data_IF_981777845792
#
_entry.id   IF_981777845792
#
_cell.length_a   1.000
_cell.length_b   1.000
_cell.length_c   1.000
_cell.angle_alpha   90.00
_cell.angle_beta   90.00
_cell.angle_gamma   90.00
#
_symmetry.space_group_name_H-M   'P 1'
#
loop_
_entity.id
_entity.type
_entity.pdbx_description
1 polymer ?
#
# COMPACT_ATOMS: atom_id res chain seq x y z
N UNK A 1 -11.22 5.87 3.40
CA UNK A 1 -10.20 5.07 3.80
C UNK A 1 -9.89 5.83 5.74
N UNK A 2 -9.69 6.77 5.88
CA UNK A 2 -9.29 7.31 6.96
C UNK A 2 -10.02 6.79 8.12
N UNK A 3 -11.49 6.63 8.21
CA UNK A 3 -12.36 6.42 9.49
C UNK A 3 -11.81 4.70 9.52
N UNK A 4 -11.66 4.18 8.31
CA UNK A 4 -12.01 2.34 8.20
C UNK A 4 -10.15 2.09 8.87
N UNK A 5 -8.85 2.90 8.63
CA UNK A 5 -7.62 3.16 9.03
C UNK A 5 -7.65 3.77 10.88
N UNK A 6 -8.34 4.13 11.15
CA UNK A 6 -8.41 4.75 12.55
C UNK A 6 -9.38 3.88 12.98
N UNK A 7 -10.18 2.86 12.69
CA UNK A 7 -11.29 2.29 13.68
C UNK A 7 -10.44 0.90 13.76
N UNK A 8 -9.41 0.24 12.31
CA UNK A 8 -8.90 -1.00 12.39
C UNK A 8 -7.84 -0.57 13.29
N UNK A 9 -6.88 0.35 13.87
CA UNK A 9 -5.90 0.78 14.33
C UNK A 9 -6.42 0.69 15.93
N UNK A 10 -7.76 1.42 16.29
CA UNK A 10 -8.70 1.51 17.44
C UNK A 10 -8.97 -0.12 18.31
N UNK A 11 -9.17 -0.50 17.59
CA UNK A 11 -9.09 -2.26 17.84
C UNK A 11 -8.53 -3.29 18.34
N UNK A 12 -6.60 -2.34 17.72
CA UNK A 12 -5.55 -2.82 18.07
C UNK A 12 -4.90 -3.61 17.27
N UNK A 13 -5.59 -3.35 15.76
CA UNK A 13 -5.14 -3.88 14.61
C UNK A 13 -3.48 -3.93 14.50
N UNK A 14 -2.36 -4.77 14.39
CA UNK A 14 -1.05 -4.87 14.76
C UNK A 14 -0.57 -4.75 13.44
N UNK A 15 -1.10 -5.25 12.09
CA UNK A 15 -1.11 -5.17 10.48
C UNK A 15 -1.96 -4.57 9.80
N UNK A 16 -2.19 -3.48 9.00
CA UNK A 16 -3.57 -3.13 8.65
C UNK A 16 -3.04 -3.13 7.05
N UNK A 17 -3.89 -4.13 6.25
CA UNK A 17 -3.88 -4.56 4.81
C UNK A 17 -4.53 -3.35 3.88
N UNK A 18 -4.15 -3.33 2.85
CA UNK A 18 -5.46 -2.36 2.16
C UNK A 18 -4.82 -2.69 0.71
N UNK A 19 -5.62 -3.47 0.25
CA UNK A 19 -5.84 -4.14 -0.92
C UNK A 19 -6.11 -3.11 -2.34
N UNK A 20 -6.69 -2.17 -2.02
CA UNK A 20 -7.37 -0.97 -2.44
C UNK A 20 -6.67 0.19 -2.96
N UNK A 21 -6.41 1.03 -3.67
CA UNK A 21 -5.78 2.24 -4.33
C UNK A 21 -7.11 3.40 -5.10
N UNK A 22 -6.82 4.59 -4.43
CA UNK A 22 -6.95 5.71 -5.14
C UNK A 22 -6.08 6.11 -6.31
N UNK A 23 -6.43 6.00 -7.66
CA UNK A 23 -5.06 6.77 -8.16
C UNK A 23 -5.70 8.42 -8.82
N UNK A 24 -4.89 8.96 -9.49
CA UNK A 24 -5.33 10.69 -9.50
C UNK A 24 -4.21 11.46 -9.73
N UNK A 25 -4.45 11.77 -11.59
CA UNK A 25 -3.25 12.30 -11.79
C UNK A 25 -2.67 13.40 -10.96
N UNK A 26 -1.05 14.33 -10.98
CA UNK A 26 -0.32 14.47 -10.05
C UNK A 26 -0.31 16.03 -10.64
N UNK A 27 -1.50 16.43 -11.11
CA UNK A 27 -1.45 18.00 -11.29
C UNK A 27 -3.13 17.97 -10.79
N UNK A 28 -3.56 17.10 -10.20
CA UNK A 28 -4.89 17.50 -9.87
C UNK A 28 -5.07 16.36 -8.41
N UNK A 29 -4.24 16.66 -7.45
CA UNK A 29 -4.57 16.04 -6.15
C UNK A 29 -5.17 16.80 -5.26
N UNK A 30 -6.43 15.59 -5.03
CA UNK A 30 -7.45 15.91 -4.00
C UNK A 30 -6.78 16.28 -2.56
N UNK A 31 -7.73 16.62 -1.45
CA UNK A 31 -7.09 16.82 -0.40
C UNK A 31 -6.96 15.31 0.54
N UNK A 32 -6.05 15.24 0.45
CA UNK A 32 -5.72 13.97 1.40
C UNK A 32 -5.45 13.76 3.18
N UNK A 33 -5.65 15.50 3.42
CA UNK A 33 -4.95 15.54 5.23
C UNK A 33 -5.78 14.56 6.37
N UNK A 34 -6.69 14.92 5.72
CA UNK A 34 -7.50 13.19 7.16
C UNK A 34 -7.01 11.80 6.63
N UNK A 35 -7.08 11.58 5.31
CA UNK A 35 -5.84 10.38 5.13
C UNK A 35 -4.99 10.45 5.88
N UNK A 36 -3.80 10.89 5.18
CA UNK A 36 -2.66 11.28 6.08
C UNK A 36 -2.51 11.03 7.77
N UNK A 37 -3.63 11.85 8.27
CA UNK A 37 -4.19 12.33 9.91
C UNK A 37 -3.65 10.45 9.80
N UNK A 38 -4.67 10.09 9.43
CA UNK A 38 -5.35 8.54 9.99
C UNK A 38 -3.94 7.56 10.26
N UNK A 39 -3.61 7.73 8.54
CA UNK A 39 -2.07 6.93 8.77
C UNK A 39 -1.16 6.94 9.24
N UNK A 40 -0.84 8.61 9.87
CA UNK A 40 0.43 8.69 10.61
C UNK A 40 -0.73 8.29 12.39
N UNK A 41 -1.62 8.40 12.46
CA UNK A 41 -2.37 7.89 13.72
C UNK A 41 -1.84 6.72 14.03
N UNK A 42 -2.55 5.59 12.72
CA UNK A 42 -2.43 4.13 13.31
C UNK A 42 -0.71 3.89 13.11
N UNK A 43 0.21 4.29 12.72
CA UNK A 43 1.46 3.93 12.34
C UNK A 43 2.65 4.56 13.37
N UNK A 44 2.52 5.60 14.39
CA UNK A 44 2.80 6.40 14.65
C UNK A 44 2.34 5.96 16.27
N UNK A 45 0.98 6.43 16.42
CA UNK A 45 0.23 6.48 17.55
C UNK A 45 -0.03 5.19 18.13
N UNK A 46 -0.65 4.04 17.35
CA UNK A 46 -0.97 2.58 17.44
C UNK A 46 -0.21 1.79 17.28
N UNK A 47 1.14 2.00 16.59
CA UNK A 47 1.82 1.47 16.32
C UNK A 47 1.51 0.33 15.08
N UNK A 48 0.83 0.35 14.38
CA UNK A 48 0.33 -0.25 13.43
C UNK A 48 1.12 -0.47 11.78
N UNK A 49 1.38 -1.51 11.37
CA UNK A 49 1.98 -1.88 9.99
C UNK A 49 1.26 -1.58 9.27
N UNK A 50 1.11 -0.79 8.31
CA UNK A 50 0.29 -0.32 7.61
C UNK A 50 0.89 -0.67 5.85
N UNK A 51 0.33 -1.71 5.23
CA UNK A 51 0.53 -2.84 3.87
C UNK A 51 -0.26 -1.86 2.59
N UNK A 52 0.35 -1.42 2.04
CA UNK A 52 -0.70 -1.04 0.56
C UNK A 52 -0.29 -2.01 -0.70
N UNK A 53 -1.09 -2.24 -1.41
CA UNK A 53 -0.88 -2.31 -3.17
C UNK A 53 -0.69 -1.30 -3.30
N UNK A 54 0.13 -1.22 -4.85
CA UNK A 54 1.03 -0.13 -5.47
C UNK A 54 0.06 0.18 -6.95
N UNK A 55 -1.26 -0.36 -6.84
CA UNK A 55 -2.19 -0.28 -7.59
C UNK A 55 -1.70 -0.57 -8.87
N UNK A 56 -2.33 -1.29 -9.96
CA UNK A 56 -2.77 -1.85 -11.42
C UNK A 56 -3.46 -0.56 -12.09
N UNK A 57 -2.43 -1.21 -13.76
CA UNK A 57 -3.05 0.02 -14.71
C UNK A 57 -4.01 -1.20 -15.40
N UNK A 58 -4.61 -0.39 -15.91
CA UNK A 58 -6.19 -0.78 -16.54
C UNK A 58 -7.59 -0.50 -15.57
N UNK A 59 -8.71 -0.82 -16.24
CA UNK A 59 -10.01 -0.55 -16.38
C UNK A 59 -10.47 -2.17 -14.84
N UNK A 60 -9.84 -2.70 -14.67
CA UNK A 60 -9.84 -3.93 -13.60
C UNK A 60 -9.68 -2.94 -12.35
N UNK A 61 -10.88 -2.94 -11.53
CA UNK A 61 -11.16 -1.95 -10.39
C UNK A 61 -11.86 -0.82 -10.40
N UNK A 62 -12.14 -0.50 -11.58
CA UNK A 62 -12.85 1.04 -11.28
C UNK A 62 -12.13 2.17 -11.01
N UNK A 63 -10.77 2.25 -10.75
CA UNK A 63 -9.68 3.23 -10.84
C UNK A 63 -9.11 3.06 -12.33
N UNK A 64 -8.91 4.37 -13.25
CA UNK A 64 -8.15 4.54 -13.95
C UNK A 64 -6.26 4.89 -13.84
N UNK A 65 -5.82 3.98 -13.06
CA UNK A 65 -4.67 3.87 -12.72
C UNK A 65 -3.32 3.96 -14.18
N UNK A 66 -2.67 5.16 -14.40
CA UNK A 66 -2.36 5.21 -15.49
C UNK A 66 -0.69 4.76 -15.37
N UNK A 67 0.27 4.20 -15.88
CA UNK A 67 1.39 3.90 -15.39
C UNK A 67 2.28 5.10 -15.49
N UNK A 68 3.07 5.36 -14.31
CA UNK A 68 4.30 6.37 -13.89
C UNK A 68 5.54 5.51 -14.91
N UNK A 69 6.47 6.66 -15.73
CA UNK A 69 7.93 6.29 -16.10
C UNK A 69 8.16 5.18 -14.74
N UNK A 70 8.82 4.43 -16.14
CA UNK A 70 9.60 3.47 -15.53
C UNK A 70 11.17 3.41 -15.12
N UNK A 71 11.81 3.40 -13.57
CA UNK A 71 13.01 3.77 -13.43
C UNK A 71 13.58 3.56 -15.03
N UNK A 72 14.70 5.13 -15.02
CA UNK A 72 15.63 4.99 -15.88
C UNK A 72 17.22 5.43 -15.32
N UNK A 73 17.88 4.25 -15.34
CA UNK A 73 19.01 4.14 -14.57
C UNK A 73 20.07 4.84 -15.32
N UNK A 74 19.83 5.88 -15.99
CA UNK A 74 20.54 7.02 -16.33
C UNK A 74 20.24 8.09 -16.22
N UNK A 75 19.06 8.27 -15.04
CA UNK A 75 19.15 9.30 -13.84
C UNK A 75 19.25 9.54 -12.69
N UNK A 76 20.74 9.56 -12.18
CA UNK A 76 21.03 8.78 -11.27
C UNK A 76 21.04 9.70 -9.93
N UNK A 77 20.82 11.06 -10.37
CA UNK A 77 20.29 12.07 -9.46
C UNK A 77 18.51 11.74 -8.31
N UNK A 78 17.63 10.92 -9.92
CA UNK A 78 16.20 10.69 -9.39
C UNK A 78 16.38 8.98 -9.34
N UNK A 79 17.04 8.51 -8.42
CA UNK A 79 16.82 7.13 -8.71
C UNK A 79 15.39 6.20 -8.69
N UNK A 80 14.27 6.93 -8.19
CA UNK A 80 13.50 6.48 -8.27
C UNK A 80 11.99 7.60 -9.03
N UNK A 81 12.17 8.65 -9.72
CA UNK A 81 11.74 8.89 -10.59
C UNK A 81 10.81 10.04 -10.02
N UNK A 82 10.73 10.67 -8.78
CA UNK A 82 10.07 11.66 -8.10
C UNK A 82 9.45 13.15 -9.04
N UNK A 83 10.66 13.40 -9.79
CA UNK A 83 10.22 14.32 -10.53
C UNK A 83 9.69 14.18 -11.91
N UNK A 84 8.89 12.93 -11.66
CA UNK A 84 8.48 12.51 -12.95
C UNK A 84 7.13 11.56 -13.08
N UNK A 85 6.56 11.72 -11.65
CA UNK A 85 5.00 11.40 -11.17
C UNK A 85 4.48 11.80 -12.05
N UNK A 86 3.53 11.06 -12.76
CA UNK A 86 2.37 11.52 -13.65
C UNK A 86 1.08 11.18 -12.34
N UNK A 87 0.96 10.04 -12.39
CA UNK A 87 -0.21 9.00 -11.38
C UNK A 87 0.31 9.32 -9.76
N UNK A 88 -0.41 9.63 -8.91
CA UNK A 88 -0.54 9.52 -7.82
C UNK A 88 -1.71 8.35 -7.02
N UNK A 89 -0.64 7.60 -6.47
CA UNK A 89 -1.47 6.49 -6.06
C UNK A 89 -1.95 6.81 -4.40
N UNK A 90 -3.03 6.71 -3.86
CA UNK A 90 -3.30 6.61 -2.41
C UNK A 90 -3.92 5.36 -1.63
N UNK A 91 -3.46 4.81 -0.97
CA UNK A 91 -2.89 5.60 0.02
C UNK A 91 -1.17 5.35 -0.11
N UNK A 92 -0.51 4.65 -0.86
CA UNK A 92 0.75 3.93 -1.41
C UNK A 92 1.64 5.32 -1.25
N UNK A 93 1.39 6.88 -1.72
CA UNK A 93 2.05 7.62 -1.68
C UNK A 93 3.33 8.31 -0.49
N UNK A 94 2.42 7.71 0.35
CA UNK A 94 2.68 8.33 2.10
C UNK A 94 3.31 7.05 2.37
N UNK A 95 4.65 7.10 1.72
CA UNK A 95 6.08 6.29 1.66
C UNK A 95 6.31 6.59 3.32
N UNK A 96 6.44 7.50 3.68
CA UNK A 96 7.24 7.47 5.37
C UNK A 96 6.56 6.63 6.55
N UNK A 97 4.80 6.69 6.30
CA UNK A 97 4.39 5.51 6.77
C UNK A 97 3.63 4.11 6.90
N UNK A 98 3.57 3.96 4.70
CA UNK A 98 3.19 3.01 4.25
C UNK A 98 4.38 2.08 3.84
N UNK A 99 3.84 0.84 3.73
CA UNK A 99 5.08 -0.25 3.01
C UNK A 99 3.95 -0.23 1.61
N UNK A 100 4.47 0.14 0.79
CA UNK A 100 3.92 -0.46 -0.28
C UNK A 100 4.11 -1.21 -1.06
N UNK A 101 3.38 -2.32 -1.53
CA UNK A 101 3.99 -3.20 -2.85
C UNK A 101 3.43 -3.52 -3.66
N UNK A 102 4.67 -4.06 -4.58
CA UNK A 102 4.61 -3.98 -6.14
C UNK A 102 4.59 -5.18 -6.34
N UNK A 103 3.67 -6.25 -7.79
CA UNK A 103 3.86 -7.26 -7.86
C UNK A 103 5.12 -7.61 -8.64
N UNK A 104 5.59 -9.06 -8.26
CA UNK A 104 6.31 -9.72 -9.50
C UNK A 104 5.69 -10.76 -10.20
N UNK A 105 6.00 -11.25 -11.08
CA UNK A 105 5.65 -12.66 -11.51
C UNK A 105 6.56 -13.76 -10.82
N UNK A 106 6.73 -15.50 -11.42
CA UNK A 106 6.86 -16.55 -10.41
C UNK A 106 8.73 -16.56 -11.08
N UNK A 107 8.93 -15.86 -12.46
CA UNK A 107 10.17 -15.63 -12.44
C UNK A 107 10.92 -14.50 -11.46
N UNK A 108 10.41 -13.39 -10.78
CA UNK A 108 10.53 -12.07 -9.98
C UNK A 108 10.90 -11.09 -11.04
N UNK A 109 10.05 -11.49 -12.10
CA UNK A 109 10.31 -10.16 -13.18
C UNK A 109 9.47 -9.10 -12.57
N UNK A 110 9.01 -7.76 -12.55
CA UNK A 110 7.87 -6.67 -12.19
C UNK A 110 6.71 -7.12 -13.27
N UNK A 111 5.87 -7.35 -12.65
CA UNK A 111 4.25 -7.47 -13.41
C UNK A 111 3.79 -6.05 -14.25
N UNK A 112 3.68 -5.78 -15.53
CA UNK A 112 3.63 -4.90 -16.16
C UNK A 112 2.02 -4.13 -15.80
N UNK A 113 1.27 -4.41 -14.94
CA UNK A 113 0.50 -4.46 -14.96
C UNK A 113 0.55 -3.23 -13.16
N UNK A 114 1.71 -3.72 -12.56
CA UNK A 114 2.04 -3.21 -11.04
C UNK A 114 2.39 -1.12 -11.41
N UNK A 115 1.47 -0.24 -10.67
CA UNK A 115 1.92 0.97 -10.94
C UNK A 115 3.21 1.09 -10.36
N UNK A 116 3.95 1.47 -10.91
CA UNK A 116 5.12 1.94 -10.76
C UNK A 116 4.82 3.15 -9.93
N UNK A 117 6.25 3.52 -9.04
CA UNK A 117 6.35 5.16 -8.40
C UNK A 117 7.50 5.24 -7.34
N UNK A 118 7.58 6.14 -7.41
CA UNK A 118 8.78 6.37 -6.36
C UNK A 118 8.84 5.75 -4.42
N UNK A 119 7.49 5.84 -4.07
CA UNK A 119 6.60 4.87 -2.99
C UNK A 119 6.73 3.35 -3.07
N UNK A 120 6.80 2.88 -4.14
CA UNK A 120 7.10 1.46 -4.01
C UNK A 120 8.17 1.04 -3.05
N UNK A 121 8.32 -0.15 -1.97
CA UNK A 121 8.93 0.30 -1.13
C UNK A 121 9.14 -1.84 -1.38
N UNK A 122 8.47 -2.38 -1.78
CA UNK A 122 8.99 -3.70 -1.33
C UNK A 122 8.46 -4.21 -2.59
N UNK A 123 8.45 -5.85 -3.04
CA UNK A 123 7.51 -6.20 -3.93
C UNK A 123 7.60 -7.92 -3.55
N UNK A 124 6.49 -8.61 -4.23
CA UNK A 124 5.74 -9.86 -3.61
C UNK A 124 5.15 -10.29 -4.77
N UNK A 125 4.98 -12.26 -5.15
CA UNK A 125 4.28 -12.53 -6.25
C UNK A 125 3.28 -12.19 -6.64
N UNK A 126 2.42 -11.71 -7.62
CA UNK A 126 1.05 -11.09 -7.53
C UNK A 126 0.73 -11.54 -9.06
N UNK A 127 1.21 -13.15 -9.54
CA UNK A 127 0.50 -13.87 -10.66
C UNK A 127 0.60 -15.25 -9.75
N UNK A 128 -0.33 -15.95 -10.34
CA UNK A 128 0.31 -17.42 -10.16
C UNK A 128 -0.50 -17.66 -8.49
N UNK A 129 -1.46 -16.72 -8.24
CA UNK A 129 -1.97 -16.63 -6.94
C UNK A 129 -2.85 -17.73 -6.38
N UNK A 130 -2.36 -19.14 -5.47
CA UNK A 130 -2.80 -20.17 -4.89
C UNK A 130 -3.80 -19.83 -3.01
N UNK A 131 -5.00 -19.90 -3.13
CA UNK A 131 -5.55 -19.38 -2.20
C UNK A 131 -6.54 -20.69 -1.14
N UNK A 132 -6.46 -20.46 -0.53
CA UNK A 132 -7.63 -21.44 0.14
C UNK A 132 -9.24 -21.34 -0.54
N UNK A 133 -10.10 -21.71 -0.85
CA UNK A 133 -11.03 -22.49 -1.13
C UNK A 133 -11.88 -21.49 -0.37
N UNK A 134 -13.08 -20.63 -1.26
CA UNK A 134 -14.17 -20.88 0.03
C UNK A 134 -15.41 -21.58 -0.23
N UNK A 135 -15.39 -22.59 -1.11
CA UNK A 135 -16.28 -23.62 -1.36
C UNK A 135 -15.91 -24.78 -0.41
N UNK A 136 -15.00 -25.31 -0.14
CA UNK A 136 -14.31 -26.80 -0.02
C UNK A 136 -13.33 -26.02 1.09
N UNK A 137 -12.87 -27.46 1.16
CA UNK A 137 -11.34 -27.51 2.10
C UNK A 137 -10.09 -27.78 1.23
N UNK A 138 -10.21 -27.10 0.10
CA UNK A 138 -8.98 -27.25 -1.27
C UNK A 138 -8.70 -25.86 -1.64
N UNK A 139 -7.54 -26.13 -2.40
CA UNK A 139 -7.38 -24.49 -2.55
C UNK A 139 -7.79 -23.83 -4.23
N UNK A 140 -7.80 -22.94 -4.62
CA UNK A 140 -8.20 -22.12 -5.82
C UNK A 140 -7.43 -21.14 -6.45
N UNK A 141 -6.62 -21.45 -7.69
CA UNK A 141 -5.97 -20.16 -8.25
C UNK A 141 -6.78 -19.80 -9.06
N UNK A 142 -7.91 -19.74 -9.55
CA UNK A 142 -9.22 -18.84 -9.77
C UNK A 142 -10.06 -18.66 -9.26
N UNK A 143 -10.91 -17.00 -9.80
CA UNK A 143 -12.38 -17.58 -9.22
C UNK A 143 -13.16 -17.42 -10.31
N UNK A 144 -14.62 -17.59 -10.03
CA UNK A 144 -15.64 -17.46 -11.02
C UNK A 144 -15.71 -16.00 -11.69
N UNK A 145 -15.47 -15.96 -12.84
CA UNK A 145 -15.67 -14.77 -14.09
C UNK A 145 -16.97 -14.71 -14.29
N UNK A 146 -17.01 -14.00 -15.28
CA UNK A 146 -18.58 -13.64 -16.23
C UNK A 146 -18.54 -15.04 -16.96
N UNK A 147 -19.55 -15.71 -16.91
CA UNK A 147 -20.42 -17.11 -17.86
C UNK A 147 -20.02 -18.08 -17.37
N UNK A 148 -19.44 -18.11 -15.95
CA UNK A 148 -18.79 -19.40 -15.68
C UNK A 148 -16.94 -19.68 -16.07
N UNK A 149 -16.66 -18.96 -16.51
CA UNK A 149 -15.27 -18.55 -17.33
C UNK A 149 -14.46 -18.60 -15.41
N UNK A 150 -13.51 -18.97 -15.59
CA UNK A 150 -11.95 -19.33 -14.34
C UNK A 150 -11.21 -18.56 -14.87
N UNK A 151 -11.28 -17.14 -13.65
CA UNK A 151 -10.24 -15.91 -14.25
C UNK A 151 -9.34 -16.08 -12.64
N UNK A 152 -7.80 -16.60 -13.69
CA UNK A 152 -6.43 -16.40 -12.46
C UNK A 152 -6.27 -15.20 -11.77
N UNK A 153 -6.26 -15.42 -10.50
CA UNK A 153 -6.01 -13.67 -9.89
C UNK A 153 -4.86 -13.07 -10.05
N UNK A 154 -4.60 -12.33 -10.12
CA UNK A 154 -3.36 -11.58 -10.23
C UNK A 154 -3.35 -9.90 -10.16
N UNK A 155 -2.18 -9.60 -9.36
CA UNK A 155 -2.54 -8.08 -8.88
C UNK A 155 -1.85 -7.49 -7.65
N UNK A 156 -1.36 -6.32 -7.78
CA UNK A 156 -0.89 -5.80 -6.52
C UNK A 156 -1.43 -5.81 -5.17
N UNK A 157 -2.29 -5.93 -5.22
CA UNK A 157 -3.38 -6.63 -3.69
C UNK A 157 -3.28 -7.85 -3.32
N UNK A 158 -2.56 -8.98 -3.87
CA UNK A 158 -2.41 -10.30 -3.40
C UNK A 158 -0.74 -10.46 -3.07
N UNK A 159 0.06 -9.37 -3.61
CA UNK A 159 1.59 -9.14 -3.13
C UNK A 159 1.19 -8.27 -2.11
N UNK A 160 0.37 -7.47 -1.80
CA UNK A 160 0.55 -6.71 -0.32
C UNK A 160 -0.27 -7.50 0.47
N UNK A 161 -1.21 -8.74 0.25
CA UNK A 161 -1.54 -9.47 1.62
C UNK A 161 -0.67 -10.79 1.75
N UNK A 162 0.43 -10.73 0.80
CA UNK A 162 1.53 -11.41 1.29
C UNK A 162 2.41 -10.92 2.04
N UNK A 163 2.88 -9.65 1.97
CA UNK A 163 3.72 -9.26 2.52
C UNK A 163 3.22 -8.59 3.91
N UNK A 164 2.03 -8.32 3.65
CA UNK A 164 1.00 -8.41 5.54
C UNK A 164 0.90 -9.60 6.28
N UNK A 165 1.50 -10.72 5.86
CA UNK A 165 1.20 -11.92 6.29
C UNK A 165 2.60 -12.02 7.13
N UNK A 166 3.88 -11.61 6.14
CA UNK A 166 5.44 -11.49 6.38
C UNK A 166 5.29 -10.87 7.58
N UNK A 167 4.57 -9.18 7.71
CA UNK A 167 4.52 -8.53 8.78
C UNK A 167 4.13 -9.18 10.05
N UNK A 168 2.90 -9.71 10.01
CA UNK A 168 2.46 -10.13 11.22
C UNK A 168 3.37 -11.44 11.51
N UNK A 169 4.17 -12.52 10.73
CA UNK A 169 5.30 -12.75 11.40
C UNK A 169 6.21 -12.14 11.90
N UNK A 170 6.82 -11.60 11.45
CA UNK A 170 7.58 -10.46 11.99
C UNK A 170 7.09 -10.18 13.40
N UNK A 171 5.97 -9.61 13.45
CA UNK A 171 5.61 -9.14 14.80
C UNK A 171 5.37 -10.18 15.46
N UNK A 172 4.83 -11.18 15.27
CA UNK A 172 4.78 -12.21 16.27
C UNK A 172 6.45 -12.72 16.82
N UNK A 173 7.00 -12.59 15.91
CA UNK A 173 8.65 -13.46 16.28
C UNK A 173 9.33 -11.94 17.49
N UNK A 174 8.94 -10.98 16.88
CA UNK A 174 9.70 -9.94 17.43
C UNK A 174 8.70 -9.19 17.81
N UNK A 175 8.22 -9.13 19.10
CA UNK A 175 7.17 -8.34 19.61
C UNK A 175 7.50 -6.76 20.06
N UNK A 176 8.90 -6.29 20.69
CA UNK A 176 9.11 -5.22 20.65
C UNK A 176 9.69 -4.15 19.91
N UNK A 177 9.88 -5.05 18.33
CA UNK A 177 9.88 -3.62 17.66
C UNK A 177 8.37 -2.61 16.69
N UNK A 178 9.12 -1.67 16.71
CA UNK A 178 7.68 -0.57 16.29
C UNK A 178 7.36 -1.02 14.70
N UNK A 179 6.49 -0.39 14.30
CA UNK A 179 5.76 -0.56 13.03
C UNK A 179 7.01 -0.34 11.97
N UNK A 180 7.58 1.21 12.35
CA UNK A 180 8.44 1.70 11.62
C UNK A 180 9.86 0.39 11.59
N UNK A 181 10.17 0.07 12.46
CA UNK A 181 11.14 -1.31 12.51
C UNK A 181 10.94 -2.39 11.66
N UNK A 182 9.90 -3.18 11.73
CA UNK A 182 9.04 -3.95 11.11
C UNK A 182 9.24 -3.83 9.81
N UNK A 183 8.83 -2.29 9.09
CA UNK A 183 9.23 -2.03 7.74
C UNK A 183 10.64 -2.20 7.50
N UNK A 184 11.78 -1.38 8.20
CA UNK A 184 13.03 -1.32 8.16
C UNK A 184 13.58 -3.19 7.77
N UNK A 185 13.20 -3.60 8.86
CA UNK A 185 13.16 -5.37 8.15
C UNK A 185 13.02 -5.63 7.40
N UNK A 186 11.64 -5.20 6.94
CA UNK A 186 11.39 -6.14 5.72
C UNK A 186 12.28 -5.53 4.75
N UNK A 187 12.56 -4.13 4.41
CA UNK A 187 13.30 -4.06 3.23
C UNK A 187 14.81 -4.48 3.36
N UNK A 188 15.04 -4.42 4.94
CA UNK A 188 16.69 -4.47 4.57
C UNK A 188 16.86 -5.94 4.36
N UNK A 189 15.99 -6.84 4.44
CA UNK A 189 16.00 -8.40 3.99
C UNK A 189 15.33 -8.96 2.84
N UNK A 190 14.60 -8.11 1.84
CA UNK A 190 14.32 -7.81 0.95
C UNK A 190 15.56 -8.84 -0.25
N UNK A 191 15.44 -9.52 -0.35
CA UNK A 191 16.21 -9.81 -2.21
C UNK A 191 16.14 -8.67 -3.03
N UNK A 192 17.55 -7.68 -2.99
CA UNK A 192 17.78 -7.14 -3.59
C UNK A 192 17.60 -7.07 -5.45
N UNK A 193 17.06 -6.23 -6.08
CA UNK A 193 17.52 -6.41 -7.55
C UNK A 193 19.06 -5.88 -7.72
N UNK A 194 19.24 -6.24 -8.90
CA UNK A 194 20.89 -6.41 -8.90
C UNK A 194 21.69 -4.78 -9.75
N UNK A 195 20.15 -3.74 -10.16
CA UNK A 195 20.24 -2.32 -10.34
C UNK A 195 20.44 -1.66 -9.01
N UNK A 196 19.56 -2.18 -7.35
CA UNK A 196 19.15 -1.19 -6.81
C UNK A 196 18.03 -0.99 -6.54
N UNK A 197 17.63 -0.15 -5.39
CA UNK A 197 16.61 -0.01 -5.15
C UNK A 197 15.53 1.12 -6.26
N UNK A 198 14.74 0.27 -7.11
CA UNK A 198 14.00 1.24 -7.86
C UNK A 198 12.85 1.58 -7.60
N UNK A 199 11.72 1.77 -9.01
CA UNK A 199 9.98 2.49 -8.31
C UNK A 199 9.13 1.36 -9.07
N UNK A 200 9.67 0.32 -9.41
CA UNK A 200 9.20 -1.26 -9.34
C UNK A 200 8.54 -2.32 -8.56
N UNK A 201 9.85 -2.11 -8.09
CA UNK A 201 10.10 -3.40 -7.30
C UNK A 201 10.67 -2.73 -5.85
N UNK A 202 10.86 -1.56 -5.67
CA UNK A 202 11.59 -1.08 -4.67
C UNK A 202 13.15 -1.82 -4.32
N UNK A 203 12.88 -2.06 -2.83
CA UNK A 203 14.28 -2.55 -2.61
C UNK A 203 14.30 -4.31 -2.92
N UNK A 204 13.20 -4.66 -3.23
CA UNK A 204 13.49 -6.23 -3.85
C UNK A 204 12.09 -6.98 -3.60
N UNK A 205 12.51 -8.05 -4.02
CA UNK A 205 11.42 -9.48 -3.21
C UNK A 205 11.17 -9.39 -2.02
N UNK A 206 9.94 -9.58 -1.31
CA UNK A 206 10.17 -10.12 0.38
C UNK A 206 10.44 -11.43 0.56
N UNK A 207 11.32 -11.77 1.41
CA UNK A 207 12.30 -12.95 1.79
C UNK A 207 11.82 -13.25 3.16
N UNK A 208 10.54 -14.17 3.78
CA UNK A 208 10.03 -14.65 4.60
C UNK A 208 11.39 -14.93 5.70
N UNK A 209 11.71 -15.83 5.16
CA UNK A 209 12.79 -16.82 6.17
C UNK A 209 14.17 -15.46 6.43
N UNK A 210 14.49 -15.00 5.48
CA UNK A 210 15.88 -14.16 6.08
C UNK A 210 14.94 -12.72 7.02
N UNK A 211 13.72 -12.60 6.63
CA UNK A 211 13.09 -11.33 7.32
C UNK A 211 12.68 -11.95 9.03
N UNK A 212 12.49 -13.40 9.19
CA UNK A 212 12.31 -14.08 10.11
C UNK A 212 13.99 -14.60 11.11
N UNK A 213 14.89 -14.76 10.25
CA UNK A 213 16.12 -15.24 10.98
C UNK A 213 17.53 -14.85 10.78
N UNK A 214 17.79 -13.82 9.85
CA UNK A 214 18.88 -12.79 9.93
C UNK A 214 19.11 -12.05 11.05
N UNK A 215 20.27 -11.55 11.67
CA UNK A 215 20.67 -10.76 12.80
C UNK A 215 20.55 -9.51 12.09
N UNK A 216 19.73 -8.50 12.26
CA UNK A 216 19.54 -7.32 11.50
C UNK A 216 19.65 -6.48 13.27
N UNK A 217 20.48 -5.37 12.80
CA UNK A 217 19.99 -4.18 13.69
C UNK A 217 18.46 -3.41 13.28
N UNK A 218 17.98 -3.40 14.68
CA UNK A 218 16.25 -2.83 14.47
C UNK A 218 16.44 -1.46 14.18
N UNK A 219 16.99 -0.43 14.18
CA UNK A 219 16.89 0.76 13.31
C UNK A 219 16.63 1.23 14.47
N UNK A 220 16.54 3.33 14.16
CA UNK A 220 15.30 4.01 14.53
C UNK A 220 13.84 3.69 15.02
N UNK A 221 13.30 3.93 16.09
CA UNK A 221 12.33 3.40 16.50
C UNK A 221 10.73 4.20 15.80
N UNK A 222 11.15 5.19 14.87
CA UNK A 222 10.50 6.32 14.29
C UNK A 222 10.95 6.58 13.01
N UNK A 223 10.09 6.90 12.55
CA UNK A 223 10.36 7.10 10.89
C UNK A 223 10.48 8.47 10.55
N UNK A 224 11.31 8.70 9.97
CA UNK A 224 11.42 10.51 9.43
C UNK A 224 10.12 10.74 9.16
N UNK A 225 10.11 11.95 10.53
CA UNK A 225 8.20 12.67 10.30
C UNK A 225 8.98 14.06 9.10
N UNK A 226 8.63 14.03 7.97
CA UNK A 226 8.95 14.52 6.80
C UNK A 226 7.33 16.18 6.56
N UNK A 227 6.16 15.52 7.36
CA UNK A 227 4.87 16.12 7.23
C UNK A 227 4.92 17.13 8.91
N UNK A 228 5.53 18.13 9.23
CA UNK A 228 5.16 18.93 10.80
C UNK A 228 3.95 20.04 9.86
N UNK A 229 3.32 20.09 9.24
CA UNK A 229 2.06 21.06 9.11
C UNK A 229 1.23 20.91 9.79
N UNK A 230 1.18 21.79 10.23
CA UNK A 230 -0.22 22.02 11.79
C UNK A 230 -0.97 21.63 10.86
N UNK A 231 -1.93 21.18 11.50
CA UNK A 231 -3.38 19.81 10.89
C UNK A 231 -4.83 21.16 10.92
N UNK A 232 -5.03 21.65 9.97
CA UNK A 232 -5.69 22.75 9.90
C UNK A 232 -6.92 21.84 9.78
N UNK A 233 -7.75 21.53 10.22
CA UNK A 233 -9.38 21.27 10.32
C UNK A 233 -9.91 22.16 9.41
N UNK A 234 -10.73 21.33 8.64
CA UNK A 234 -11.89 22.20 7.63
C UNK A 234 -12.77 22.46 9.09
N UNK A 235 -13.84 23.22 8.42
CA UNK A 235 -14.65 24.09 9.50
C UNK A 235 -15.70 22.97 9.56
N UNK A 236 -16.59 22.43 10.29
CA UNK A 236 -17.68 21.42 10.45
C UNK A 236 -18.18 22.05 9.50
N UNK A 237 -19.08 20.96 8.86
CA UNK A 237 -19.67 21.36 7.70
C UNK A 237 -21.11 21.97 8.29
N UNK A 238 -21.60 22.93 7.73
CA UNK A 238 -22.60 23.83 8.50
C UNK A 238 -24.18 22.97 8.04
N UNK A 239 -24.73 21.93 8.96
CA UNK A 239 -25.45 21.39 8.27
C UNK A 239 -26.40 22.11 7.26
N UNK A 240 -26.66 21.34 6.04
CA UNK A 240 -27.86 22.03 4.88
C UNK A 240 -29.11 22.44 5.88
N UNK A 241 -29.19 23.84 5.40
CA UNK A 241 -30.58 24.60 6.14
C UNK A 241 -31.68 24.18 4.86
N UNK A 242 -32.13 23.01 5.91
CA UNK A 242 -33.66 22.44 5.05
C UNK A 242 -34.41 23.58 5.12
N UNK A 243 -34.58 24.81 5.91
CA UNK A 243 -35.68 25.55 6.10
C UNK A 243 -36.59 25.62 4.46
N UNK A 244 -36.05 26.26 3.73
CA UNK A 244 -36.19 26.26 2.10
C UNK A 244 -37.18 24.98 1.56
N UNK A 245 -36.78 23.71 2.07
CA UNK A 245 -37.03 22.74 1.34
C UNK A 245 -38.76 22.35 2.21
N UNK A 246 -38.68 22.82 3.84
CA UNK A 246 -39.83 22.41 4.51
C UNK A 246 -40.77 23.83 3.82
N UNK A 247 -40.63 24.51 3.78
CA UNK A 247 -41.25 26.01 3.28
C UNK A 247 -41.77 25.22 1.83
N UNK A 248 -41.32 24.96 1.47
CA UNK A 248 -41.55 24.49 -0.17
C UNK A 248 -42.83 23.34 -0.26
N UNK A 249 -42.55 22.75 0.73
CA UNK A 249 -43.26 21.41 1.10
C UNK A 249 -44.44 21.38 1.79
N UNK A 250 -44.39 22.50 2.55
CA UNK A 250 -45.98 22.90 3.12
C UNK A 250 -46.73 23.99 2.60
N UNK A 251 -46.59 24.45 1.34
CA UNK A 251 -47.27 25.82 0.88
C UNK A 251 -48.01 24.91 -0.16
#
# INVERSE_FOLDING_TARGET
YSRAIVHAANLGAQVINISEVSCMPSTDIIDQRDLGAAIRYAAVERNAVIVAAAGNVGEEGGNDCKQNPIYNPLTPNDPRDWAQVSTVVAPAWFSDYVLTVGAVDSSGAPVQSSVAGPWVSIAAPGTDIESLSARDDGLMNALEGRNNSLVPQTGTSFSAAIVSGVAALVRAKYPQLTAHQVINRLLATARAPARGVDNQIGHGIVDPVAALTFDIPAGEPVGPQRLSAPLVLPPPKVGRDLTPVWVAAGG
#
